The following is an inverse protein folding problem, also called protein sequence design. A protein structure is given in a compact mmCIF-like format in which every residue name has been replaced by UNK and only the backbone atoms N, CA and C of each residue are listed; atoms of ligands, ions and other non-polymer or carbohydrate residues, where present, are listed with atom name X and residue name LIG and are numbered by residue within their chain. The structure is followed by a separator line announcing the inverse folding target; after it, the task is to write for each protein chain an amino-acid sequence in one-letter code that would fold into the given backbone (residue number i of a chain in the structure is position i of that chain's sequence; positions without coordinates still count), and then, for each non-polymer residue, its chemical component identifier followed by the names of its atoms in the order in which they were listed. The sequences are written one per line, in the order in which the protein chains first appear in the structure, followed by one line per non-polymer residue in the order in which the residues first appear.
data_IF_779623299803
#
_entry.id   IF_779623299803
#
_cell.length_a   1.000
_cell.length_b   1.000
_cell.length_c   1.000
_cell.angle_alpha   90.00
_cell.angle_beta   90.00
_cell.angle_gamma   90.00
#
_symmetry.space_group_name_H-M   'P 1'
#
loop_
_entity.id
_entity.type
_entity.pdbx_description
1 polymer ?
#
# COMPACT_ATOMS: atom_id res chain seq x y z
N UNK A 1 -4.89 14.13 -22.32
CA UNK A 1 -3.73 13.46 -21.60
C UNK A 1 -3.59 12.81 -20.19
N UNK A 2 -3.60 11.73 -20.09
CA UNK A 2 -3.77 11.22 -18.80
C UNK A 2 -2.57 11.84 -18.29
N UNK A 3 -2.79 12.84 -16.48
CA UNK A 3 -1.79 12.99 -15.81
C UNK A 3 -1.91 12.20 -14.44
N UNK A 4 -2.35 11.04 -14.45
CA UNK A 4 -1.98 10.36 -13.15
C UNK A 4 -1.04 9.81 -12.89
N UNK A 5 -0.68 9.88 -11.62
CA UNK A 5 0.84 8.94 -10.74
C UNK A 5 0.02 7.89 -10.11
N UNK A 6 1.19 6.83 -10.79
CA UNK A 6 1.54 5.82 -10.13
C UNK A 6 2.75 5.34 -9.23
N UNK A 7 2.36 4.46 -8.48
CA UNK A 7 3.78 4.18 -7.81
C UNK A 7 3.94 2.91 -8.07
N UNK A 8 4.23 2.13 -8.02
CA UNK A 8 4.81 0.41 -7.74
C UNK A 8 6.24 0.12 -6.91
N UNK A 9 5.24 -0.79 -6.10
CA UNK A 9 6.40 -1.10 -4.61
C UNK A 9 6.48 -2.47 -4.26
N UNK A 10 8.10 -3.06 -4.64
CA UNK A 10 7.86 -4.50 -4.66
C UNK A 10 7.65 -5.05 -3.07
N UNK A 11 6.73 -5.56 -3.19
CA UNK A 11 6.29 -6.96 -2.11
C UNK A 11 6.54 -8.27 -1.83
N UNK A 12 5.82 -8.73 -1.18
CA UNK A 12 6.14 -10.49 -1.32
C UNK A 12 4.47 -10.71 -1.35
N UNK A 13 3.73 -11.91 -1.83
CA UNK A 13 2.67 -13.15 -1.65
C UNK A 13 2.58 -13.70 -0.84
N UNK A 14 1.78 -14.27 -0.34
CA UNK A 14 1.66 -15.38 0.81
C UNK A 14 2.63 -16.47 0.94
N UNK A 15 3.00 -17.05 -0.58
CA UNK A 15 3.72 -17.87 -1.22
C UNK A 15 5.06 -17.28 -1.11
N UNK A 16 5.37 -15.93 -0.63
CA UNK A 16 6.85 -15.25 -0.86
C UNK A 16 7.50 -15.04 -1.91
N UNK A 17 6.23 -15.20 -3.22
CA UNK A 17 7.01 -14.59 -4.26
C UNK A 17 6.86 -12.63 -4.77
N UNK A 18 7.61 -12.66 -5.65
CA UNK A 18 7.95 -10.91 -5.74
C UNK A 18 6.89 -11.08 -6.80
N UNK A 19 6.01 -9.48 -5.83
CA UNK A 19 4.82 -8.83 -6.48
C UNK A 19 4.89 -7.75 -6.92
N UNK A 20 4.10 -6.85 -7.09
CA UNK A 20 4.08 -5.46 -7.04
C UNK A 20 2.87 -4.75 -6.75
N UNK A 21 2.82 -3.97 -5.02
CA UNK A 21 2.04 -3.29 -4.60
C UNK A 21 1.74 -1.95 -5.79
N UNK A 22 0.67 -1.53 -6.26
CA UNK A 22 0.50 -0.13 -7.05
C UNK A 22 -0.52 0.67 -6.45
N UNK A 23 0.04 1.63 -6.33
CA UNK A 23 -0.90 3.21 -5.78
C UNK A 23 -0.87 3.84 -6.95
N UNK A 24 -2.66 4.81 -6.89
CA UNK A 24 -2.90 5.59 -8.10
C UNK A 24 -3.59 6.27 -7.55
N UNK A 25 -3.61 7.15 -7.88
CA UNK A 25 -4.93 8.19 -7.38
C UNK A 25 -5.87 8.30 -8.47
N UNK A 26 -6.90 8.59 -8.23
CA UNK A 26 -8.67 8.75 -8.68
C UNK A 26 -9.18 9.13 -8.17
N UNK A 27 -9.78 10.35 -8.71
CA UNK A 27 -11.46 11.26 -8.32
C UNK A 27 -10.85 11.68 -6.77
N UNK A 28 -9.87 12.44 -6.60
CA UNK A 28 -9.66 12.47 -5.41
C UNK A 28 -8.99 11.59 -4.08
N UNK A 29 -9.43 10.18 -4.56
CA UNK A 29 -9.05 8.99 -3.38
C UNK A 29 -7.97 8.24 -4.00
N UNK A 30 -7.07 7.15 -2.87
CA UNK A 30 -6.11 7.16 -3.29
C UNK A 30 -5.98 5.11 -3.43
N UNK A 31 -5.98 4.48 -4.56
CA UNK A 31 -6.33 3.62 -4.74
C UNK A 31 -4.96 2.41 -4.48
N UNK A 32 -5.08 1.21 -3.86
CA UNK A 32 -4.44 0.77 -3.50
C UNK A 32 -4.74 -1.02 -4.35
N UNK A 33 -3.62 -1.41 -4.85
CA UNK A 33 -3.94 -2.56 -5.60
C UNK A 33 -3.04 -3.58 -5.13
N UNK A 34 -3.58 -4.31 -4.08
CA UNK A 34 -2.59 -5.74 -3.57
C UNK A 34 -2.82 -6.86 -5.06
N UNK A 35 -1.53 -7.30 -4.60
CA UNK A 35 -1.38 -9.26 -5.46
C UNK A 35 -2.39 -9.56 -4.09
N UNK A 36 -3.15 -10.51 -5.26
CA UNK A 36 -3.07 -11.07 -6.89
C UNK A 36 -3.72 -9.98 -7.16
N UNK A 37 -4.54 -9.26 -6.70
CA UNK A 37 -5.65 -8.08 -7.66
C UNK A 37 -6.64 -7.32 -6.74
N UNK A 38 -6.39 -7.42 -5.51
CA UNK A 38 -7.70 -6.82 -4.70
C UNK A 38 -7.72 -5.46 -4.23
N UNK A 39 -8.66 -4.85 -4.41
CA UNK A 39 -7.74 -3.14 -4.50
C UNK A 39 -9.08 -2.64 -3.43
N UNK A 40 -8.30 -1.92 -2.52
CA UNK A 40 -8.74 -0.83 -1.41
C UNK A 40 -8.68 1.03 -1.92
N UNK A 41 -9.94 1.46 -1.77
CA UNK A 41 -9.86 2.57 -1.97
C UNK A 41 -10.23 3.59 -1.08
N UNK A 42 -8.97 4.52 -0.57
CA UNK A 42 -8.88 5.30 0.23
C UNK A 42 -9.29 7.13 0.27
N UNK A 43 -10.06 7.48 1.26
CA UNK A 43 -9.90 8.84 0.95
C UNK A 43 -8.61 9.73 1.98
N UNK A 44 -8.41 10.63 1.68
CA UNK A 44 -7.00 11.09 2.07
C UNK A 44 -6.74 11.50 3.98
N UNK A 45 -7.81 11.17 4.48
CA UNK A 45 -8.01 10.76 6.04
C UNK A 45 -7.34 9.59 6.39
N UNK A 46 -8.07 8.33 5.35
CA UNK A 46 -7.90 7.22 5.67
C UNK A 46 -5.90 6.45 5.10
N UNK A 47 -5.94 7.65 4.49
CA UNK A 47 -3.87 7.60 4.18
C UNK A 47 -3.47 8.27 5.28
N UNK A 48 -3.77 9.05 5.77
CA UNK A 48 -3.03 9.25 6.96
C UNK A 48 -3.08 8.66 8.20
N UNK A 49 -4.71 7.61 7.95
CA UNK A 49 -4.21 6.61 9.12
C UNK A 49 -3.41 5.21 8.88
N UNK A 50 -3.77 5.22 7.62
CA UNK A 50 -2.70 3.78 7.16
C UNK A 50 -1.30 4.06 7.26
N UNK A 51 -0.67 4.96 7.05
CA UNK A 51 0.49 5.45 6.91
C UNK A 51 0.84 5.31 8.67
N UNK A 52 0.14 5.73 9.32
CA UNK A 52 0.55 5.70 10.66
C UNK A 52 0.54 4.49 10.99
N UNK A 53 -0.55 3.60 10.57
CA UNK A 53 -0.70 2.49 11.20
C UNK A 53 0.64 1.46 10.40
N UNK A 54 1.26 1.83 9.26
CA UNK A 54 1.95 1.19 8.89
C UNK A 54 3.72 1.59 9.58
N UNK A 55 3.47 2.96 9.81
CA UNK A 55 4.67 3.51 10.60
C UNK A 55 4.99 2.14 11.92
N UNK A 56 3.65 2.18 12.65
CA UNK A 56 3.73 1.17 14.20
C UNK A 56 3.99 0.29 13.74
N UNK A 57 3.35 -0.27 12.50
CA UNK A 57 3.91 -1.87 12.54
C UNK A 57 5.18 -2.44 12.15
N UNK A 58 5.90 -1.25 11.54
CA UNK A 58 7.50 -1.59 11.29
C UNK A 58 7.53 -1.37 12.77
N UNK A 59 7.64 -0.83 13.86
CA UNK A 59 8.13 -0.18 14.42
C UNK A 59 8.23 -1.37 15.63
N UNK A 60 6.72 -2.23 15.83
CA UNK A 60 6.44 -3.22 16.49
C UNK A 60 7.26 -4.76 15.90
N UNK A 61 7.08 -4.63 14.64
CA UNK A 61 8.18 -6.02 14.07
C UNK A 61 9.45 -5.68 14.23
N UNK A 62 9.78 -4.66 14.68
CA UNK A 62 11.62 -4.53 14.72
C UNK A 62 11.51 -4.99 15.93
N UNK A 63 10.82 -4.80 16.94
CA UNK A 63 10.56 -5.41 18.56
C UNK A 63 10.85 -6.42 18.13
N UNK A 64 9.84 -7.53 17.91
CA UNK A 64 9.42 -9.09 18.03
C UNK A 64 10.37 -9.93 17.34
N UNK A 65 11.84 -9.03 16.36
CA UNK A 65 11.89 -10.11 15.33
C UNK A 65 12.74 -10.94 16.29
N UNK A 66 13.27 -12.13 16.07
CA UNK A 66 13.43 -13.08 16.28
C UNK A 66 13.54 -14.44 15.71
#
# INVERSE_FOLDING_TARGET
MSNHKEWSITCRDVAGRRRDLTVFVRQGRVVLVAPPGETAVLAPLDVGRLRAALRDAVVDASKTED
#
